data_IF_855781806713
#
_entry.id   IF_855781806713
#
_cell.length_a   1.000
_cell.length_b   1.000
_cell.length_c   1.000
_cell.angle_alpha   90.00
_cell.angle_beta   90.00
_cell.angle_gamma   90.00
#
_symmetry.space_group_name_H-M   'P 1'
#
loop_
_entity.id
_entity.type
_entity.pdbx_description
1 polymer ?
#
# COMPACT_ATOMS: atom_id res chain seq x y z
N UNK A 1 -21.21 22.31 -21.98
CA UNK A 1 -20.70 22.64 -20.29
C UNK A 1 -21.54 21.26 -19.72
N UNK A 2 -20.56 20.18 -19.20
CA UNK A 2 -20.72 18.91 -18.72
C UNK A 2 -20.78 19.30 -17.46
N UNK A 3 -21.86 19.00 -16.52
CA UNK A 3 -22.31 19.60 -15.14
C UNK A 3 -21.55 18.56 -14.65
N UNK A 4 -20.66 19.18 -13.68
CA UNK A 4 -19.62 18.55 -13.15
C UNK A 4 -20.78 18.50 -11.90
N UNK A 5 -21.23 16.95 -11.85
CA UNK A 5 -21.46 16.20 -11.06
C UNK A 5 -20.79 16.56 -9.71
N UNK A 6 -21.31 16.67 -8.07
CA UNK A 6 -20.38 17.45 -7.07
C UNK A 6 -19.91 15.72 -6.78
N UNK A 7 -18.67 15.43 -7.00
CA UNK A 7 -17.51 13.85 -6.72
C UNK A 7 -18.12 13.83 -4.97
N UNK A 8 -18.87 12.95 -4.92
CA UNK A 8 -19.25 12.43 -3.46
C UNK A 8 -18.29 11.71 -2.84
N UNK A 9 -17.42 12.79 -1.87
CA UNK A 9 -16.77 11.80 -0.29
C UNK A 9 -17.51 11.82 0.44
N UNK A 10 -18.58 11.44 0.72
CA UNK A 10 -19.09 11.44 2.29
C UNK A 10 -19.55 9.69 2.51
N UNK A 11 -19.09 8.91 1.20
CA UNK A 11 -19.41 7.28 1.61
C UNK A 11 -17.87 6.88 0.53
N UNK A 12 -17.16 5.59 1.17
CA UNK A 12 -16.47 4.99 0.11
C UNK A 12 -17.14 4.40 -0.81
N UNK A 13 -16.47 4.86 -1.83
CA UNK A 13 -16.93 3.90 -2.88
C UNK A 13 -17.08 3.04 -3.59
N UNK A 14 -17.31 1.27 -3.88
CA UNK A 14 -16.76 -0.21 -4.09
C UNK A 14 -15.77 -0.12 -5.06
N UNK A 15 -15.29 -0.86 -5.08
CA UNK A 15 -14.08 -0.91 -6.62
C UNK A 15 -15.12 -1.44 -7.62
N UNK A 16 -15.61 -2.07 -7.16
CA UNK A 16 -16.96 -3.07 -8.39
C UNK A 16 -17.42 -1.61 -8.80
N UNK A 17 -18.17 -0.90 -8.26
CA UNK A 17 -18.75 0.06 -8.46
C UNK A 17 -17.92 1.40 -9.55
N UNK A 18 -16.59 1.15 -9.58
CA UNK A 18 -15.78 2.57 -9.43
C UNK A 18 -14.04 1.83 -9.68
N UNK A 19 -14.45 0.71 -11.05
CA UNK A 19 -12.51 0.47 -11.24
C UNK A 19 -11.63 1.34 -11.97
N UNK A 20 -10.56 1.00 -11.63
CA UNK A 20 -9.30 2.06 -12.17
C UNK A 20 -8.48 1.05 -12.91
N UNK A 21 -8.54 1.58 -13.91
CA UNK A 21 -7.32 1.31 -15.23
C UNK A 21 -6.84 -0.03 -14.97
N UNK A 22 -5.65 0.38 -13.90
CA UNK A 22 -4.39 -0.32 -13.69
C UNK A 22 -5.09 -1.59 -13.26
N UNK A 23 -6.89 -1.63 -12.39
CA UNK A 23 -7.20 -3.10 -12.31
C UNK A 23 -7.82 -3.93 -13.13
N UNK A 24 -7.74 -3.30 -14.43
CA UNK A 24 -8.44 -4.18 -16.21
C UNK A 24 -7.29 -4.99 -16.86
N UNK A 25 -7.79 -5.10 -17.82
CA UNK A 25 -6.44 -5.90 -18.31
C UNK A 25 -6.27 -4.73 -19.31
N UNK A 26 -4.29 -5.01 -18.92
CA UNK A 26 -3.44 -3.51 -19.54
C UNK A 26 -1.60 -4.44 -20.35
N UNK A 27 -1.55 -3.65 -21.42
CA UNK A 27 -0.43 -4.13 -21.43
C UNK A 27 0.79 -4.22 -20.33
N UNK A 28 1.91 -5.02 -20.12
CA UNK A 28 3.13 -4.95 -19.49
C UNK A 28 4.24 -3.54 -19.84
N UNK A 29 3.70 -2.64 -20.54
CA UNK A 29 4.14 -1.26 -20.97
C UNK A 29 3.66 -0.32 -20.16
N UNK A 30 2.07 -0.84 -20.24
CA UNK A 30 0.82 0.40 -19.32
C UNK A 30 1.22 0.69 -17.92
N UNK A 31 1.45 -1.24 -17.34
CA UNK A 31 0.96 -1.14 -16.01
C UNK A 31 2.77 -0.75 -15.40
N UNK A 32 3.72 -1.29 -16.27
CA UNK A 32 5.34 -0.51 -15.75
C UNK A 32 5.23 0.66 -15.65
N UNK A 33 4.93 1.42 -16.42
CA UNK A 33 4.38 3.14 -16.71
C UNK A 33 3.52 3.51 -15.89
N UNK A 34 2.91 2.88 -15.31
CA UNK A 34 1.70 3.23 -14.10
C UNK A 34 2.72 3.42 -12.54
N UNK A 35 3.67 2.22 -12.80
CA UNK A 35 3.79 2.01 -11.38
C UNK A 35 5.42 3.15 -11.30
N UNK A 36 5.64 3.18 -12.54
CA UNK A 36 6.97 4.36 -12.38
C UNK A 36 6.81 5.54 -12.26
N UNK A 37 5.21 6.24 -12.30
CA UNK A 37 4.83 7.27 -12.18
C UNK A 37 4.38 7.46 -10.66
N UNK A 38 3.78 6.35 -9.88
CA UNK A 38 3.21 6.04 -9.24
C UNK A 38 4.76 6.05 -7.98
N UNK A 39 5.69 5.69 -8.23
CA UNK A 39 6.78 5.19 -7.35
C UNK A 39 7.46 7.28 -7.67
N UNK A 40 7.37 8.01 -8.44
CA UNK A 40 7.58 9.19 -8.67
C UNK A 40 6.50 10.26 -7.47
N UNK A 41 5.22 9.70 -7.70
CA UNK A 41 4.53 10.37 -6.98
C UNK A 41 4.84 10.32 -5.07
N UNK A 42 5.09 9.25 -4.82
CA UNK A 42 5.44 8.39 -3.81
C UNK A 42 6.73 9.56 -3.21
N UNK A 43 7.79 9.32 -4.36
CA UNK A 43 9.23 10.47 -3.92
C UNK A 43 8.46 11.47 -3.19
N UNK A 44 7.67 11.93 -4.18
CA UNK A 44 7.41 13.64 -4.31
C UNK A 44 6.99 13.87 -2.97
N UNK A 45 5.62 13.19 -2.71
CA UNK A 45 4.84 13.44 -1.92
C UNK A 45 5.00 12.76 -0.12
N UNK A 46 6.28 12.37 0.25
CA UNK A 46 6.21 11.41 1.27
C UNK A 46 5.96 10.33 1.43
N UNK A 47 5.61 9.40 0.46
CA UNK A 47 3.83 8.48 0.92
C UNK A 47 4.99 7.48 1.52
N UNK A 48 6.48 7.18 1.66
CA UNK A 48 7.15 6.10 2.16
C UNK A 48 7.32 6.08 3.48
N UNK A 49 7.10 7.63 3.50
CA UNK A 49 7.97 8.48 5.60
C UNK A 49 6.54 7.23 6.20
N UNK A 50 5.26 7.38 6.51
CA UNK A 50 4.75 6.45 7.12
C UNK A 50 5.31 5.32 7.62
N UNK A 51 5.21 4.48 6.50
CA UNK A 51 5.69 2.94 7.02
C UNK A 51 7.03 3.09 7.69
N UNK A 52 7.48 3.85 6.88
CA UNK A 52 9.34 4.17 8.04
C UNK A 52 9.59 4.32 8.44
N UNK A 53 8.43 5.20 9.25
CA UNK A 53 8.32 5.94 10.55
C UNK A 53 7.73 4.54 11.72
N UNK A 54 6.87 4.01 11.18
CA UNK A 54 6.72 3.21 12.54
C UNK A 54 7.39 1.84 12.24
N UNK A 55 8.03 1.64 11.10
CA UNK A 55 9.33 0.56 11.16
C UNK A 55 10.74 1.45 11.90
N UNK A 56 10.94 2.61 12.41
CA UNK A 56 11.88 3.09 13.45
C UNK A 56 11.62 1.93 14.94
N UNK A 57 10.21 1.89 15.41
CA UNK A 57 10.31 1.13 16.75
C UNK A 57 10.98 -0.36 16.79
N UNK A 58 11.49 -1.15 15.40
CA UNK A 58 12.30 -1.67 15.47
C UNK A 58 13.79 -1.84 15.97
N UNK A 59 13.75 -2.91 17.26
CA UNK A 59 15.09 -2.97 17.61
C UNK A 59 16.52 -2.98 16.44
N UNK A 60 17.29 -2.20 16.81
CA UNK A 60 18.57 -2.59 15.87
C UNK A 60 19.46 -3.76 16.39
N UNK A 61 20.35 -4.24 16.08
CA UNK A 61 20.92 -5.72 16.44
C UNK A 61 20.48 -7.00 16.98
N UNK A 62 18.90 -7.22 15.93
CA UNK A 62 18.60 -8.08 16.03
C UNK A 62 19.60 -9.59 15.80
N UNK A 63 19.43 -10.46 16.50
CA UNK A 63 20.09 -12.34 16.18
C UNK A 63 19.75 -12.64 15.03
N UNK A 64 18.45 -12.43 14.11
CA UNK A 64 18.02 -12.83 12.94
C UNK A 64 17.59 -11.45 12.30
N UNK A 65 17.36 -12.21 10.85
CA UNK A 65 17.21 -10.91 9.97
C UNK A 65 15.53 -11.10 9.72
N UNK A 66 15.04 -9.51 10.00
CA UNK A 66 13.58 -9.11 10.41
C UNK A 66 12.84 -9.81 8.71
N UNK A 67 11.63 -10.63 8.94
CA UNK A 67 11.15 -10.54 7.78
C UNK A 67 10.02 -9.83 7.73
N UNK A 68 9.76 -9.33 6.41
CA UNK A 68 9.20 -8.17 6.37
C UNK A 68 8.46 -8.85 4.79
N UNK A 69 7.42 -8.45 4.81
CA UNK A 69 6.02 -8.58 3.69
C UNK A 69 5.32 -7.86 3.32
N UNK A 70 5.87 -7.61 2.04
CA UNK A 70 4.87 -6.11 1.31
C UNK A 70 3.65 -6.86 0.72
N UNK A 71 2.18 -6.88 1.20
CA UNK A 71 1.32 -7.04 0.72
C UNK A 71 0.67 -5.98 -0.60
N UNK A 72 0.89 -6.29 -1.90
CA UNK A 72 0.25 -5.57 -2.97
C UNK A 72 1.27 -4.39 -3.25
N UNK A 73 2.81 -5.69 -3.45
CA UNK A 73 3.98 -4.94 -3.77
C UNK A 73 3.81 -3.67 -5.29
N UNK A 74 3.62 -4.00 -5.87
CA UNK A 74 3.56 -3.39 -6.95
C UNK A 74 4.85 -3.33 -7.69
N UNK A 75 5.21 -2.11 -8.11
CA UNK A 75 6.97 -2.14 -8.49
C UNK A 75 7.97 -2.28 -7.29
N UNK A 76 7.43 -2.47 -6.57
CA UNK A 76 8.71 -3.31 -5.23
C UNK A 76 9.19 -1.93 -4.68
N UNK A 77 8.58 -0.45 -4.74
CA UNK A 77 9.52 0.48 -4.62
C UNK A 77 9.60 0.97 -3.29
N UNK A 78 8.77 0.21 -2.51
CA UNK A 78 8.67 0.43 -1.06
C UNK A 78 9.31 -0.22 -0.29
N UNK A 79 9.64 -1.61 -0.90
CA UNK A 79 10.58 -2.83 0.07
C UNK A 79 12.02 -2.27 -0.67
N UNK A 80 12.23 -1.41 -2.04
CA UNK A 80 13.65 -0.46 -2.01
C UNK A 80 14.02 0.09 -1.19
N UNK A 81 12.92 0.73 -0.59
CA UNK A 81 13.46 1.77 0.83
C UNK A 81 13.16 1.29 1.74
N UNK A 82 12.58 0.28 1.94
CA UNK A 82 12.77 -0.76 3.32
C UNK A 82 14.13 -1.24 3.71
N UNK A 83 14.33 -2.02 2.57
CA UNK A 83 15.97 -2.02 2.35
C UNK A 83 17.03 -1.30 2.73
N UNK A 84 17.05 -0.21 2.06
CA UNK A 84 17.67 0.55 1.98
C UNK A 84 18.00 1.50 3.53
N UNK A 85 16.77 1.68 4.05
CA UNK A 85 16.67 2.56 5.28
C UNK A 85 16.92 1.21 6.32
N UNK A 86 16.82 0.00 6.42
CA UNK A 86 17.46 -1.06 7.31
C UNK A 86 19.13 -0.77 7.26
N UNK A 87 19.59 -0.76 6.19
CA UNK A 87 20.93 -0.91 5.90
C UNK A 87 21.53 0.38 6.58
N UNK A 88 20.68 1.38 6.41
CA UNK A 88 21.85 2.45 7.22
C UNK A 88 21.24 2.31 8.69
N UNK A 89 20.67 1.43 9.49
CA UNK A 89 19.79 1.36 10.46
C UNK A 89 20.92 0.36 11.19
N UNK A 90 21.72 -0.49 10.18
CA UNK A 90 22.63 -1.64 10.39
C UNK A 90 21.30 -2.85 11.14
N UNK A 91 20.14 -3.07 10.31
CA UNK A 91 19.05 -4.39 10.82
C UNK A 91 19.34 -4.78 9.79
N UNK A 92 19.55 -6.17 9.99
CA UNK A 92 19.14 -7.50 9.03
C UNK A 92 17.84 -7.65 8.63
N UNK A 93 17.16 -7.90 7.26
CA UNK A 93 15.81 -7.79 6.72
C UNK A 93 15.92 -8.85 5.58
N UNK A 94 14.89 -9.75 5.41
CA UNK A 94 14.72 -10.73 4.59
C UNK A 94 13.20 -9.84 4.14
N UNK A 95 13.19 -9.67 2.91
CA UNK A 95 12.10 -9.05 2.32
C UNK A 95 11.37 -9.87 1.04
N UNK A 96 10.07 -9.61 1.37
CA UNK A 96 9.30 -10.21 0.19
C UNK A 96 8.06 -9.78 -0.25
N UNK A 97 7.54 -9.64 -1.24
CA UNK A 97 6.80 -8.95 -2.17
C UNK A 97 5.44 -10.05 -2.56
N UNK A 98 4.24 -9.48 -1.96
CA UNK A 98 3.28 -10.13 -2.65
C UNK A 98 2.48 -9.32 -3.85
N UNK A 99 2.32 -10.12 -4.73
CA UNK A 99 0.89 -9.03 -5.86
C UNK A 99 0.43 -9.99 -6.81
N UNK A 100 -1.13 -9.84 -6.80
CA UNK A 100 -1.49 -10.28 -7.47
C UNK A 100 -1.49 -10.03 -8.57
N UNK A 101 -1.13 -9.03 -9.44
CA UNK A 101 -0.99 -8.98 -10.57
C UNK A 101 0.46 -10.06 -11.76
N UNK A 102 0.28 -10.18 -12.38
CA UNK A 102 1.24 -11.24 -13.07
C UNK A 102 2.29 -10.18 -13.50
N UNK A 103 1.73 -9.00 -13.72
CA UNK A 103 3.28 -8.50 -14.15
C UNK A 103 4.19 -7.86 -12.91
N UNK A 104 3.39 -7.52 -11.74
CA UNK A 104 3.97 -7.06 -10.73
C UNK A 104 5.56 -7.11 -10.27
N UNK A 105 5.49 -8.51 -10.24
CA UNK A 105 6.70 -9.04 -10.01
C UNK A 105 8.20 -9.03 -11.12
N UNK A 106 7.81 -8.81 -12.65
CA UNK A 106 8.69 -8.79 -13.46
C UNK A 106 8.65 -7.57 -13.64
N UNK A 107 8.01 -6.76 -12.71
CA UNK A 107 8.32 -4.86 -12.98
C UNK A 107 9.10 -4.46 -11.89
N UNK A 108 8.93 -5.40 -10.64
CA UNK A 108 9.75 -4.97 -9.77
C UNK A 108 11.34 -5.16 -9.80
N UNK A 109 11.31 -6.63 -10.46
CA UNK A 109 12.51 -7.86 -10.57
C UNK A 109 13.30 -6.35 -11.31
N UNK A 110 13.12 -6.51 -12.47
CA UNK A 110 13.33 -5.13 -13.35
C UNK A 110 13.90 -3.59 -12.87
N UNK A 111 13.32 -3.51 -12.03
CA UNK A 111 13.33 -1.69 -10.84
C UNK A 111 14.03 -2.12 -10.00
N UNK A 112 14.71 -3.22 -9.96
CA UNK A 112 15.85 -3.42 -8.37
C UNK A 112 16.50 -4.33 -8.80
N UNK A 113 17.79 -3.73 -8.18
CA UNK A 113 18.90 -4.11 -7.98
C UNK A 113 18.95 -5.46 -7.45
N UNK A 114 19.62 -6.66 -8.22
CA UNK A 114 19.65 -7.88 -7.64
C UNK A 114 20.12 -8.48 -6.19
N UNK A 115 21.16 -7.14 -5.83
CA UNK A 115 22.13 -7.48 -4.29
C UNK A 115 20.94 -7.19 -2.86
N UNK A 116 19.94 -6.23 -3.61
CA UNK A 116 19.14 -6.40 -2.30
C UNK A 116 18.02 -7.84 -1.80
N UNK A 117 18.40 -8.61 -2.44
CA UNK A 117 17.92 -10.44 -2.77
C UNK A 117 16.60 -9.78 -1.85
N UNK A 118 15.84 -9.29 -2.68
CA UNK A 118 14.32 -9.12 -2.55
C UNK A 118 13.49 -10.31 -3.47
N UNK A 119 12.42 -11.14 -2.51
CA UNK A 119 11.92 -12.18 -3.22
C UNK A 119 10.47 -11.53 -3.47
N UNK A 120 10.09 -12.17 -5.11
CA UNK A 120 8.85 -11.29 -5.45
C UNK A 120 8.03 -12.67 -5.93
N UNK A 121 6.86 -12.67 -5.30
CA UNK A 121 5.80 -13.39 -5.16
C UNK A 121 4.23 -13.12 -6.08
N UNK A 122 4.26 -13.87 -7.21
CA UNK A 122 2.78 -13.66 -8.21
C UNK A 122 1.80 -14.40 -6.99
N UNK A 123 0.68 -14.11 -6.37
CA UNK A 123 -0.76 -14.03 -6.29
C UNK A 123 -1.02 -13.83 -5.10
N UNK A 124 -1.77 -14.71 -4.62
CA UNK A 124 -3.29 -13.76 -3.44
C UNK A 124 -2.57 -14.09 -2.36
N UNK A 125 -1.99 -12.79 -1.74
CA UNK A 125 -1.89 -13.01 0.34
C UNK A 125 -2.89 -14.00 1.00
N UNK A 126 -3.66 -13.87 0.92
CA UNK A 126 -4.55 -14.51 1.58
C UNK A 126 -4.50 -15.93 1.72
N UNK A 127 -3.92 -17.09 0.70
CA UNK A 127 -3.71 -17.82 0.57
C UNK A 127 -2.45 -18.20 0.49
N UNK A 128 -1.27 -17.00 0.56
CA UNK A 128 0.00 -17.10 0.81
C UNK A 128 0.71 -17.87 1.86
N UNK A 129 1.54 -18.85 1.90
CA UNK A 129 1.88 -19.48 3.65
C UNK A 129 3.92 -18.98 3.09
N UNK A 130 3.64 -18.66 4.25
CA UNK A 130 5.11 -18.54 4.21
C UNK A 130 6.22 -19.29 4.59
N UNK A 131 7.43 -19.41 3.84
CA UNK A 131 7.65 -20.85 4.52
C UNK A 131 8.93 -20.63 5.93
N UNK A 132 8.91 -19.45 6.01
CA UNK A 132 9.54 -18.58 7.39
C UNK A 132 8.47 -18.08 7.96
N UNK A 133 8.18 -17.71 9.25
CA UNK A 133 7.64 -16.52 10.30
C UNK A 133 7.62 -15.93 9.48
N UNK A 134 6.72 -14.40 9.84
CA UNK A 134 6.63 -13.60 9.25
C UNK A 134 6.62 -12.30 10.72
N UNK A 135 7.53 -11.55 10.16
CA UNK A 135 7.56 -10.79 11.25
C UNK A 135 7.17 -9.59 11.70
N UNK A 136 6.68 -9.00 10.27
CA UNK A 136 5.96 -7.73 10.33
C UNK A 136 5.17 -7.70 8.74
N UNK A 137 4.29 -7.97 8.27
CA UNK A 137 3.28 -7.01 7.04
C UNK A 137 3.08 -6.08 7.23
N UNK A 138 3.34 -5.37 5.96
CA UNK A 138 3.22 -4.02 5.50
C UNK A 138 2.24 -4.10 3.82
N UNK A 139 1.33 -3.09 4.10
CA UNK A 139 0.96 -2.50 2.59
C UNK A 139 0.37 -1.10 2.26
N UNK A 140 0.49 -0.92 1.47
CA UNK A 140 0.75 0.53 0.71
C UNK A 140 -0.11 0.51 -0.22
N UNK A 141 -1.01 1.39 -0.59
CA UNK A 141 -1.46 1.92 -2.06
C UNK A 141 -2.48 0.91 -2.16
N UNK A 142 -2.79 -0.31 -1.66
CA UNK A 142 -3.19 -1.89 -2.09
C UNK A 142 -4.74 -1.42 -1.92
N UNK A 143 -5.14 -1.08 0.08
CA UNK A 143 -6.10 -1.69 0.31
C UNK A 143 -7.60 -1.28 -0.44
N UNK A 144 -7.14 0.22 -0.95
CA UNK A 144 -8.69 0.52 -1.63
C UNK A 144 -8.79 0.16 -2.88
N UNK A 145 -8.17 -0.74 -3.28
CA UNK A 145 -8.31 -1.51 -4.47
C UNK A 145 -9.28 -2.61 -4.21
N UNK A 146 -9.58 -3.27 -3.01
CA UNK A 146 -10.26 -3.95 -1.79
C UNK A 146 -11.83 -3.89 -1.75
N UNK A 147 -12.84 -4.80 -1.61
CA UNK A 147 -13.72 -4.85 -1.01
C UNK A 147 -13.91 -4.89 0.43
N UNK A 148 -14.77 -4.35 0.94
CA UNK A 148 -15.10 -4.52 2.47
C UNK A 148 -14.81 -6.11 2.98
N UNK A 149 -14.97 -6.91 2.68
CA UNK A 149 -15.14 -8.41 2.52
C UNK A 149 -13.62 -8.49 2.52
N UNK A 150 -13.12 -8.38 1.81
CA UNK A 150 -11.56 -8.69 1.44
C UNK A 150 -10.78 -8.04 2.40
N UNK A 151 -10.48 -6.85 2.43
CA UNK A 151 -10.05 -5.84 3.58
C UNK A 151 -10.28 -6.63 5.07
N UNK A 152 -11.38 -6.95 5.60
CA UNK A 152 -11.46 -7.50 6.68
C UNK A 152 -10.83 -9.26 6.66
N UNK A 153 -10.43 -9.96 5.58
CA UNK A 153 -10.11 -11.18 5.39
C UNK A 153 -8.67 -10.62 5.28
N UNK A 154 -7.99 -9.81 4.18
CA UNK A 154 -6.70 -9.08 4.50
C UNK A 154 -6.33 -8.77 6.40
N UNK A 155 -6.65 -8.36 6.60
CA UNK A 155 -6.72 -7.82 8.17
C UNK A 155 -6.20 -9.28 9.09
N UNK A 156 -7.19 -10.14 9.22
CA UNK A 156 -7.26 -11.51 9.92
C UNK A 156 -6.17 -12.39 9.28
N UNK A 157 -6.21 -12.25 8.34
CA UNK A 157 -4.33 -12.66 7.52
C UNK A 157 -2.93 -12.00 7.92
N UNK A 158 -3.54 -10.95 8.20
CA UNK A 158 -2.04 -10.47 8.73
C UNK A 158 -2.19 -10.22 10.28
N UNK A 159 -3.34 -10.43 11.11
CA UNK A 159 -2.65 -10.61 12.86
C UNK A 159 -2.41 -11.99 12.58
N UNK A 160 -2.72 -13.33 11.36
CA UNK A 160 -2.44 -14.27 12.19
C UNK A 160 -1.13 -14.79 11.70
N UNK A 161 -0.70 -13.85 10.71
CA UNK A 161 1.14 -14.31 10.07
C UNK A 161 2.00 -13.12 10.71
N UNK A 162 1.53 -12.03 11.47
CA UNK A 162 2.69 -10.64 11.79
C UNK A 162 2.85 -11.48 12.89
N UNK A 163 4.17 -11.78 12.94
CA UNK A 163 4.38 -11.96 14.81
C UNK A 163 4.94 -10.92 15.83
N UNK A 164 5.34 -9.66 15.20
CA UNK A 164 5.93 -8.56 15.61
C UNK A 164 4.41 -7.49 15.53
N UNK A 165 4.08 -7.06 14.39
CA UNK A 165 3.26 -6.24 14.17
C UNK A 165 2.92 -6.13 12.22
N UNK A 166 1.94 -5.41 12.52
CA UNK A 166 1.53 -4.80 10.69
C UNK A 166 1.31 -3.42 10.63
N UNK A 167 1.22 -3.28 9.39
CA UNK A 167 1.00 -1.56 9.27
C UNK A 167 0.44 -1.47 7.34
N UNK A 168 -0.51 -0.84 7.43
CA UNK A 168 -1.63 -0.93 6.26
C UNK A 168 -1.26 0.94 5.96
N UNK A 169 -0.38 1.49 4.67
CA UNK A 169 -0.27 2.93 4.41
C UNK A 169 -1.35 3.38 3.22
N UNK A 170 -2.50 4.06 3.51
CA UNK A 170 -3.30 4.00 2.31
C UNK A 170 -3.66 5.72 2.20
N UNK A 171 -4.70 5.99 1.14
CA UNK A 171 -5.14 7.38 1.15
C UNK A 171 -5.94 7.42 2.59
N UNK A 172 -5.92 8.71 2.56
CA UNK A 172 -7.21 9.17 3.03
C UNK A 172 -8.53 10.11 2.20
N UNK A 173 -9.54 9.32 2.37
CA UNK A 173 -10.95 10.01 1.53
C UNK A 173 -10.88 11.45 2.16
N UNK A 174 -10.39 12.39 0.93
CA UNK A 174 -10.21 13.68 0.87
C UNK A 174 -10.36 14.36 -0.21
N UNK A 175 -11.38 15.38 -0.35
CA UNK A 175 -12.01 16.37 -1.75
C UNK A 175 -10.97 16.65 -1.53
N UNK A 176 -10.26 17.65 -0.45
CA UNK A 176 -9.17 18.74 -0.89
C UNK A 176 -7.82 17.91 -1.39
N UNK A 177 -7.27 16.61 -0.73
CA UNK A 177 -6.01 16.25 -1.38
C UNK A 177 -6.18 15.17 -2.43
N UNK A 178 -7.66 15.15 -3.10
CA UNK A 178 -8.28 14.70 -4.10
C UNK A 178 -7.70 16.03 -5.78
N UNK A 179 -8.46 16.77 -5.38
CA UNK A 179 -7.93 18.47 -5.84
C UNK A 179 -6.39 19.24 -5.96
N UNK A 180 -5.44 18.97 -4.86
CA UNK A 180 -4.41 19.27 -5.14
C UNK A 180 -3.87 18.05 -5.73
N UNK A 181 -3.59 16.77 -5.95
CA UNK A 181 -3.49 15.90 -6.38
C UNK A 181 -3.93 16.19 -8.32
N UNK A 182 -5.40 15.92 -8.76
CA UNK A 182 -5.50 16.84 -9.91
C UNK A 182 -4.75 18.40 -10.53
N UNK A 183 -4.06 19.22 -9.48
CA UNK A 183 -3.70 20.62 -9.33
C UNK A 183 -2.30 19.63 -10.33
N UNK A 184 -1.25 19.12 -9.62
CA UNK A 184 -0.27 18.40 -9.60
C UNK A 184 -0.49 17.53 -10.69
N UNK A 185 -1.04 16.80 -11.12
CA UNK A 185 -1.11 15.62 -12.23
C UNK A 185 -1.01 16.41 -13.67
N UNK A 186 -1.91 18.18 -13.68
CA UNK A 186 -1.89 18.73 -15.02
C UNK A 186 -0.29 19.63 -14.73
N UNK A 187 0.64 19.41 -14.34
CA UNK A 187 1.99 20.29 -14.38
C UNK A 187 2.79 18.75 -14.35
N UNK A 188 2.43 17.42 -14.20
CA UNK A 188 3.65 16.59 -14.30
C UNK A 188 3.17 15.54 -15.72
N UNK A 189 4.14 15.17 -16.54
CA UNK A 189 4.20 14.29 -17.38
C UNK A 189 3.34 12.67 -17.11
N UNK A 190 2.90 12.22 -15.66
CA UNK A 190 2.75 11.07 -15.35
C UNK A 190 1.82 10.21 -16.40
N UNK A 191 1.49 8.71 -16.11
CA UNK A 191 0.97 7.95 -17.25
C UNK A 191 -0.67 8.42 -17.07
N UNK A 192 -1.20 7.81 -18.16
CA UNK A 192 -2.53 8.27 -18.47
C UNK A 192 -3.53 7.47 -17.06
N UNK A 193 -3.23 6.35 -16.86
CA UNK A 193 -4.00 5.58 -16.24
C UNK A 193 -4.16 6.06 -14.50
N UNK A 194 -2.63 6.82 -13.87
CA UNK A 194 -2.29 7.52 -12.75
C UNK A 194 -3.69 9.01 -13.04
N UNK A 195 -3.81 9.73 -14.20
CA UNK A 195 -4.33 10.48 -14.53
C UNK A 195 -6.22 10.17 -14.28
N UNK A 196 -6.43 8.96 -14.53
CA UNK A 196 -7.47 8.60 -14.58
C UNK A 196 -7.79 8.02 -13.23
N UNK A 197 -7.11 7.08 -12.36
CA UNK A 197 -7.32 6.74 -11.30
C UNK A 197 -7.07 6.94 -10.00
N UNK A 198 -5.77 8.32 -10.63
CA UNK A 198 -5.83 9.01 -8.80
C UNK A 198 -7.26 9.82 -8.63
N UNK A 199 -8.28 10.10 -9.20
CA UNK A 199 -9.42 10.90 -8.27
C UNK A 199 -10.37 9.54 -7.73
N UNK A 200 -10.13 8.59 -8.60
CA UNK A 200 -10.91 7.09 -8.56
C UNK A 200 -10.66 6.84 -7.22
N UNK A 201 -8.74 6.25 -7.02
CA UNK A 201 -8.34 5.70 -5.63
C UNK A 201 -9.14 6.84 -4.49
N UNK A 202 -9.14 8.20 -4.54
CA UNK A 202 -9.22 9.17 -3.28
C UNK A 202 -10.46 9.16 -3.15
N UNK A 203 -11.74 8.32 -4.02
CA UNK A 203 -13.38 8.39 -3.78
C UNK A 203 -13.49 6.91 -3.23
N UNK A 204 -12.52 5.80 -3.43
CA UNK A 204 -12.05 4.69 -2.82
C UNK A 204 -11.54 4.25 -1.66
N UNK A 205 -10.64 5.30 -0.78
CA UNK A 205 -10.14 5.63 -0.36
C UNK A 205 -11.08 5.48 1.60
N UNK A 206 -9.94 6.44 2.66
CA UNK A 206 -10.55 5.98 4.09
C UNK A 206 -11.08 6.61 4.53
N UNK A 207 -11.76 6.96 5.48
CA UNK A 207 -11.89 7.69 7.02
C UNK A 207 -11.91 6.78 8.10
N UNK A 208 -11.78 7.52 9.26
CA UNK A 208 -11.60 7.02 10.55
C UNK A 208 -12.68 5.82 10.90
N UNK A 209 -13.62 6.37 10.30
CA UNK A 209 -15.30 5.70 10.30
C UNK A 209 -15.24 3.88 10.14
N UNK A 210 -14.64 4.21 8.64
CA UNK A 210 -14.44 3.37 7.75
C UNK A 210 -13.66 2.15 8.26
N UNK A 211 -12.59 2.79 9.09
CA UNK A 211 -11.27 2.00 9.50
C UNK A 211 -12.04 1.00 10.73
N UNK A 212 -12.81 2.21 11.39
CA UNK A 212 -13.52 1.13 12.94
C UNK A 212 -14.44 0.29 12.71
N UNK A 213 -15.37 0.23 11.33
CA UNK A 213 -15.58 -0.47 10.93
C UNK A 213 -15.25 -2.25 10.35
N UNK A 214 -14.55 -1.59 9.74
CA UNK A 214 -13.62 -2.73 8.96
C UNK A 214 -12.73 -3.72 10.46
N UNK A 215 -12.16 -3.03 11.39
CA UNK A 215 -11.37 -3.38 12.01
C UNK A 215 -11.95 -4.35 13.34
N UNK A 216 -13.91 -3.91 13.23
CA UNK A 216 -14.58 -4.29 14.31
C UNK A 216 -14.90 -5.56 13.70
N UNK A 217 -15.47 -5.45 12.40
CA UNK A 217 -15.53 -6.92 11.43
C UNK A 217 -15.01 -7.90 11.41
N UNK A 218 -13.43 -7.29 11.61
CA UNK A 218 -12.27 -8.52 11.43
C UNK A 218 -11.88 -8.77 12.95
N UNK A 219 -12.79 -8.46 14.08
CA UNK A 219 -12.77 -8.91 15.82
C UNK A 219 -11.33 -8.31 15.92
N UNK A 220 -10.51 -7.20 15.95
CA UNK A 220 -9.91 -6.70 15.75
C UNK A 220 -10.05 -5.36 16.87
N UNK A 221 -9.58 -5.35 18.48
CA UNK A 221 -10.39 -4.43 19.66
C UNK A 221 -9.97 -2.65 18.82
N UNK A 222 -10.16 -2.47 18.86
CA UNK A 222 -9.63 -1.05 18.17
C UNK A 222 -8.74 -0.53 19.04
N UNK A 223 -8.77 -0.14 20.72
CA UNK A 223 -7.53 -0.41 21.59
C UNK A 223 -5.97 -0.86 20.68
N UNK A 224 -6.17 -1.97 20.35
CA UNK A 224 -4.94 -2.54 19.81
C UNK A 224 -4.23 -1.88 18.78
N UNK A 225 -4.70 -1.16 18.25
CA UNK A 225 -4.28 -0.48 16.88
C UNK A 225 -4.46 1.25 16.99
N UNK A 226 -2.99 1.50 16.09
CA UNK A 226 -2.84 2.95 15.98
C UNK A 226 -4.00 3.20 14.77
N UNK A 227 -4.02 4.64 14.91
CA UNK A 227 -4.72 4.90 13.53
C UNK A 227 -4.21 6.90 13.16
N UNK A 228 -3.62 6.71 12.19
CA UNK A 228 -2.73 8.14 11.89
C UNK A 228 -2.67 9.13 10.84
N UNK A 229 -3.12 10.05 11.29
CA UNK A 229 -3.12 10.78 9.68
C UNK A 229 -1.57 11.89 9.24
N UNK A 230 -1.12 10.89 7.88
CA UNK A 230 -0.04 12.18 7.41
C UNK A 230 -0.29 12.62 6.35
N UNK A 231 0.02 13.94 6.14
CA UNK A 231 0.28 14.99 5.42
C UNK A 231 1.21 14.37 4.16
N UNK A 232 0.93 14.60 3.07
CA UNK A 232 -0.29 14.84 2.21
C UNK A 232 -1.78 13.57 2.22
N UNK A 233 -2.54 13.47 2.81
CA UNK A 233 -3.57 12.91 2.08
C UNK A 233 -3.38 11.03 2.50
N UNK A 234 -2.70 11.13 3.47
CA UNK A 234 -2.44 9.03 3.88
C UNK A 234 -3.31 9.29 5.33
N UNK A 235 -3.94 8.03 5.32
CA UNK A 235 -4.47 7.16 6.76
C UNK A 235 -3.88 5.88 6.88
N UNK A 236 -3.48 6.28 7.92
CA UNK A 236 -2.22 4.99 7.95
C UNK A 236 -3.00 4.34 9.64
N UNK A 237 -2.90 2.92 9.16
CA UNK A 237 -3.31 1.61 10.41
C UNK A 237 -2.56 0.74 10.46
N UNK A 238 -2.03 0.76 11.67
CA UNK A 238 -1.23 -0.72 12.05
C UNK A 238 -1.29 -1.19 13.71
N UNK A 239 -0.73 -1.86 13.83
CA UNK A 239 -0.49 -2.85 15.40
C UNK A 239 0.96 -3.62 15.31
N UNK A 240 1.14 -3.16 16.92
CA UNK A 240 2.59 -3.84 17.50
C UNK A 240 1.85 -4.99 18.40
N UNK A 241 2.12 -6.08 18.33
CA UNK A 241 2.01 -7.29 19.05
C UNK A 241 2.48 -7.52 20.57
#
# INVERSE_FOLDING_TARGET
MRSSAEIDFSRRVSPRDLPELMDGDCSFEDFRGCLRSLEQINRWLLGYRPTLAWLKRLPRGSRHPVHIVDVGCGGGDLLRQIARWARKRGIAVQLTGIDLNPYAARAAAESTPKELGITWVTGNALVYRPEKPVDIVVSSLMAHHLEDEEIVALLRWMETNAQVGWFINDLERSERSCRMFALLERMTGWHRFVRHDGPVSFRRAFRDEDWVRLLTAAGIPRGAVTVEHWRPGRLCVGRWT
#
